data_IF_355489262789
#
_entry.id   IF_355489262789
#
_cell.length_a   1.000
_cell.length_b   1.000
_cell.length_c   1.000
_cell.angle_alpha   90.00
_cell.angle_beta   90.00
_cell.angle_gamma   90.00
#
_symmetry.space_group_name_H-M   'P 1'
#
loop_
_entity.id
_entity.type
_entity.pdbx_description
1 polymer ?
#
# COMPACT_ATOMS: atom_id res chain seq x y z
N UNK A 1 -24.27 16.41 -3.30
CA UNK A 1 -22.96 15.48 -4.05
C UNK A 1 -22.70 17.10 -5.10
N UNK A 2 -21.14 17.94 -4.32
CA UNK A 2 -20.75 18.73 -4.55
C UNK A 2 -19.35 18.81 -5.63
N UNK A 3 -19.21 18.37 -6.02
CA UNK A 3 -18.21 17.42 -7.20
C UNK A 3 -18.50 16.47 -8.28
N UNK A 4 -18.57 16.29 -9.29
CA UNK A 4 -18.69 15.97 -10.23
C UNK A 4 -18.15 14.61 -10.08
N UNK A 5 -16.39 14.11 -9.81
CA UNK A 5 -15.87 13.05 -9.52
C UNK A 5 -16.57 12.28 -8.47
N UNK A 6 -16.12 11.08 -8.66
CA UNK A 6 -16.31 9.54 -7.67
C UNK A 6 -15.44 9.47 -6.94
N UNK A 7 -16.12 8.94 -5.84
CA UNK A 7 -15.05 8.44 -5.16
C UNK A 7 -13.28 7.77 -5.42
N UNK A 8 -13.35 6.69 -6.47
CA UNK A 8 -12.92 6.32 -7.08
C UNK A 8 -11.11 7.17 -7.41
N UNK A 9 -12.45 8.10 -8.46
CA UNK A 9 -11.66 9.24 -8.97
C UNK A 9 -10.68 10.07 -7.74
N UNK A 10 -11.43 10.49 -6.95
CA UNK A 10 -10.74 11.09 -5.38
C UNK A 10 -9.60 10.44 -5.00
N UNK A 11 -9.65 9.38 -5.23
CA UNK A 11 -8.80 8.09 -4.48
C UNK A 11 -7.79 8.11 -5.48
N UNK A 12 -8.05 8.32 -6.75
CA UNK A 12 -6.74 8.28 -8.10
C UNK A 12 -6.01 9.50 -7.61
N UNK A 13 -6.36 10.68 -7.54
CA UNK A 13 -6.24 12.01 -7.77
C UNK A 13 -5.19 12.38 -6.27
N UNK A 14 -5.27 11.52 -5.08
CA UNK A 14 -4.56 11.77 -3.61
C UNK A 14 -3.73 10.73 -3.86
N UNK A 15 -3.67 9.68 -4.08
CA UNK A 15 -2.65 8.50 -4.88
C UNK A 15 -1.58 9.13 -5.70
N UNK A 16 -2.03 10.01 -6.54
CA UNK A 16 -1.13 10.83 -7.70
C UNK A 16 -0.37 11.67 -6.46
N UNK A 17 -0.82 12.32 -5.95
CA UNK A 17 -0.16 13.53 -5.02
C UNK A 17 0.77 12.56 -4.06
N UNK A 18 0.62 11.73 -3.36
CA UNK A 18 1.28 10.82 -2.73
C UNK A 18 2.55 10.60 -3.57
N UNK A 19 2.35 9.91 -4.53
CA UNK A 19 3.71 9.51 -5.57
C UNK A 19 4.33 11.09 -6.14
N UNK A 20 3.83 12.08 -6.23
CA UNK A 20 4.42 13.58 -6.26
C UNK A 20 5.28 13.87 -5.40
N UNK A 21 4.49 13.65 -3.95
CA UNK A 21 5.34 14.02 -2.71
C UNK A 21 6.56 12.84 -2.26
N UNK A 22 6.67 11.47 -2.43
CA UNK A 22 7.12 10.68 -2.06
C UNK A 22 8.99 11.30 -2.58
N UNK A 23 9.05 11.83 -4.01
CA UNK A 23 10.68 11.95 -4.15
C UNK A 23 10.95 12.97 -3.10
N UNK A 24 10.16 14.21 -2.22
CA UNK A 24 10.61 15.09 -1.59
C UNK A 24 10.82 14.18 -0.24
N UNK A 25 10.65 13.16 0.10
CA UNK A 25 11.01 12.37 1.48
C UNK A 25 11.99 11.42 1.19
N UNK A 26 12.54 11.06 0.08
CA UNK A 26 13.25 9.92 -0.41
C UNK A 26 14.41 10.47 -0.56
N UNK A 27 15.41 9.57 -0.02
CA UNK A 27 16.92 9.69 -0.37
C UNK A 27 17.12 9.42 -1.93
N UNK A 28 17.69 10.05 -2.71
CA UNK A 28 18.25 9.61 -4.28
C UNK A 28 19.23 8.21 -4.30
N UNK A 29 19.35 7.98 -3.14
CA UNK A 29 19.53 6.09 -3.25
C UNK A 29 18.41 5.59 -3.17
N UNK A 30 17.61 6.02 -2.30
CA UNK A 30 16.27 5.17 -2.11
C UNK A 30 15.45 4.72 -3.36
N UNK A 31 15.62 6.31 -3.75
CA UNK A 31 14.43 6.24 -5.26
C UNK A 31 14.71 5.58 -6.19
N UNK A 32 16.47 5.00 -6.62
CA UNK A 32 17.00 4.31 -7.65
C UNK A 32 17.01 2.81 -6.96
N UNK A 33 17.33 2.57 -6.03
CA UNK A 33 16.79 0.98 -5.39
C UNK A 33 15.12 0.80 -4.92
N UNK A 34 14.20 1.69 -5.15
CA UNK A 34 12.95 1.51 -4.79
C UNK A 34 12.25 1.38 -6.16
N UNK A 35 12.69 2.29 -7.47
CA UNK A 35 12.31 2.72 -9.01
C UNK A 35 11.12 1.83 -9.37
N UNK A 36 11.18 0.41 -9.25
CA UNK A 36 10.55 -0.40 -9.75
C UNK A 36 8.99 -0.30 -8.92
N UNK A 37 9.09 0.33 -7.21
CA UNK A 37 7.99 -0.02 -6.50
C UNK A 37 7.10 1.56 -6.77
N UNK A 38 8.47 2.39 -7.43
CA UNK A 38 7.39 3.90 -7.17
C UNK A 38 6.79 3.67 -9.12
N UNK A 39 7.22 3.02 -9.68
CA UNK A 39 6.70 2.93 -11.19
C UNK A 39 5.46 2.58 -11.00
N UNK A 40 4.85 1.01 -10.11
CA UNK A 40 4.16 0.42 -9.84
C UNK A 40 2.88 0.66 -9.11
N UNK A 41 2.92 2.14 -8.74
CA UNK A 41 2.01 2.59 -7.60
C UNK A 41 1.04 2.95 -8.59
N UNK A 42 1.72 3.90 -9.80
CA UNK A 42 0.58 4.04 -10.51
C UNK A 42 -0.57 3.35 -11.25
N UNK A 43 -0.37 2.27 -11.94
CA UNK A 43 -1.03 1.74 -12.36
C UNK A 43 -1.86 0.97 -11.23
N UNK A 44 -1.32 0.29 -10.45
CA UNK A 44 -2.02 -0.13 -8.84
C UNK A 44 -3.57 0.89 -8.07
N UNK A 45 -2.77 1.95 -8.12
CA UNK A 45 -3.24 3.36 -7.97
C UNK A 45 -4.75 3.34 -8.85
N UNK A 46 -4.44 3.51 -10.11
CA UNK A 46 -5.34 3.51 -11.01
C UNK A 46 -6.50 1.89 -11.14
N UNK A 47 -6.12 0.55 -10.90
CA UNK A 47 -6.51 -0.40 -10.70
C UNK A 47 -7.37 -0.25 -9.38
N UNK A 48 -7.22 0.32 -8.12
CA UNK A 48 -7.58 0.43 -6.96
C UNK A 48 -8.34 1.27 -7.18
N UNK A 49 -8.97 2.43 -7.70
CA UNK A 49 -10.03 3.41 -7.83
C UNK A 49 -10.93 2.90 -9.20
N UNK A 50 -10.74 2.22 -9.51
CA UNK A 50 -11.78 1.41 -10.78
C UNK A 50 -12.25 0.23 -9.22
N UNK A 51 -11.64 0.11 -8.82
CA UNK A 51 -12.19 -1.76 -8.00
C UNK A 51 -13.12 -0.53 -6.96
N UNK A 52 -12.83 0.44 -6.02
CA UNK A 52 -13.67 1.23 -5.39
C UNK A 52 -15.08 1.58 -6.21
N UNK A 53 -14.88 2.04 -6.65
CA UNK A 53 -16.27 2.64 -7.70
C UNK A 53 -17.09 1.35 -8.34
N UNK A 54 -16.49 -0.12 -8.57
CA UNK A 54 -16.83 -0.91 -8.90
C UNK A 54 -17.77 -1.30 -7.86
N UNK A 55 -17.22 -2.01 -6.42
CA UNK A 55 -17.37 -1.95 -5.19
C UNK A 55 -18.93 -0.97 -4.63
N UNK A 56 -18.52 -0.21 -4.99
CA UNK A 56 -19.35 1.09 -4.27
C UNK A 56 -20.95 0.93 -4.93
N UNK A 57 -20.87 0.56 -6.71
CA UNK A 57 -22.14 0.29 -7.43
C UNK A 57 -22.73 -1.25 -7.42
N UNK A 58 -21.60 -2.05 -7.12
CA UNK A 58 -22.38 -3.55 -7.22
C UNK A 58 -22.37 -4.28 -5.88
N UNK A 59 -21.51 -4.03 -4.99
CA UNK A 59 -21.69 -4.59 -4.18
C UNK A 59 -22.36 -3.85 -2.73
N UNK A 60 -21.93 -2.48 -2.39
CA UNK A 60 -22.72 -1.73 -0.93
C UNK A 60 -23.55 -1.80 -1.61
N UNK A 61 -24.14 -1.91 -2.88
CA UNK A 61 -25.40 -1.43 -3.16
C UNK A 61 -26.55 -2.03 -2.29
N UNK A 62 -25.97 -3.63 -2.00
CA UNK A 62 -26.85 -4.83 -1.22
C UNK A 62 -27.01 -4.48 -0.25
N UNK A 63 -25.54 -4.21 0.35
CA UNK A 63 -25.58 -3.70 1.76
C UNK A 63 -26.19 -1.76 2.54
N UNK A 64 -27.10 -1.78 2.94
CA UNK A 64 -28.00 -0.94 3.19
C UNK A 64 -28.47 -1.18 4.52
N UNK A 65 -27.29 -0.86 5.35
CA UNK A 65 -27.51 -0.73 7.21
C UNK A 65 -28.36 0.03 7.54
N UNK A 66 -30.04 0.00 8.04
CA UNK A 66 -30.91 0.49 7.77
C UNK A 66 -30.58 1.15 9.59
N UNK A 67 -29.58 0.20 10.49
CA UNK A 67 -30.04 0.59 11.86
C UNK A 67 -28.54 0.82 12.40
N UNK A 68 -28.18 2.38 12.58
CA UNK A 68 -27.20 2.72 13.65
C UNK A 68 -25.82 1.69 13.92
N UNK A 69 -26.45 0.55 14.71
CA UNK A 69 -25.41 -0.32 15.41
C UNK A 69 -24.97 -1.29 13.90
N UNK A 70 -25.83 -1.67 13.31
CA UNK A 70 -25.36 -2.47 11.98
C UNK A 70 -24.19 -1.43 10.46
N UNK A 71 -24.34 -0.21 10.74
CA UNK A 71 -23.41 0.92 10.13
C UNK A 71 -22.15 0.90 10.99
N UNK A 72 -22.35 0.92 12.20
CA UNK A 72 -20.80 0.23 13.23
C UNK A 72 -20.10 -0.90 12.79
N UNK A 73 -20.98 -2.00 12.92
CA UNK A 73 -20.49 -3.21 13.12
C UNK A 73 -19.45 -3.32 11.61
N UNK A 74 -20.48 -3.06 10.24
CA UNK A 74 -19.76 -3.12 9.12
C UNK A 74 -18.39 -2.22 9.02
N UNK A 75 -18.60 -1.20 9.93
CA UNK A 75 -16.78 -0.47 9.40
C UNK A 75 -16.59 -1.31 10.73
N UNK A 76 -16.04 -1.65 11.68
CA UNK A 76 -15.36 -2.41 12.22
C UNK A 76 -15.20 -3.56 11.57
N UNK A 77 -15.75 -4.56 10.83
CA UNK A 77 -15.60 -5.31 9.96
C UNK A 77 -14.53 -5.12 8.94
N UNK A 78 -15.14 -3.94 8.10
CA UNK A 78 -14.30 -3.48 6.94
C UNK A 78 -13.06 -3.33 7.96
N UNK A 79 -12.90 -2.41 8.59
CA UNK A 79 -11.03 -2.26 9.24
C UNK A 79 -10.37 -2.91 9.73
N UNK A 80 -10.71 -4.32 10.40
CA UNK A 80 -10.37 -5.23 10.52
C UNK A 80 -9.77 -5.66 9.08
N UNK A 81 -10.45 -6.26 7.83
CA UNK A 81 -10.14 -6.78 6.61
C UNK A 81 -8.85 -6.09 5.68
N UNK A 82 -9.51 -4.54 6.12
CA UNK A 82 -8.41 -3.09 5.32
C UNK A 82 -7.16 -3.74 6.03
N UNK A 83 -7.19 -3.74 7.77
CA UNK A 83 -5.74 -3.86 8.48
C UNK A 83 -4.61 -4.77 7.93
N UNK A 84 -5.98 -6.19 7.97
CA UNK A 84 -4.97 -7.86 7.50
C UNK A 84 -4.47 -7.22 6.05
N UNK A 85 -5.13 -7.12 5.03
CA UNK A 85 -5.38 -6.13 4.12
C UNK A 85 -3.50 -5.45 3.72
N UNK A 86 -3.41 -4.74 4.60
CA UNK A 86 -2.11 -3.52 4.56
C UNK A 86 -1.37 -4.53 5.26
N UNK A 87 -1.41 -5.14 5.92
CA UNK A 87 -0.23 -6.15 7.27
C UNK A 87 0.69 -6.78 6.19
N UNK A 88 -0.30 -8.18 4.63
CA UNK A 88 0.11 -8.42 4.15
C UNK A 88 0.91 -7.55 2.70
N UNK A 89 0.09 -6.53 2.62
CA UNK A 89 0.71 -5.96 1.51
C UNK A 89 2.13 -5.12 1.84
N UNK A 90 2.25 -4.76 3.47
CA UNK A 90 3.75 -4.42 3.64
C UNK A 90 4.76 -5.40 3.59
N UNK A 91 4.13 -6.54 4.37
CA UNK A 91 5.06 -7.94 4.35
C UNK A 91 5.27 -8.47 3.03
N UNK A 92 4.52 -8.18 1.90
CA UNK A 92 5.16 -8.76 0.66
C UNK A 92 6.04 -8.17 -0.02
N UNK A 93 6.29 -6.79 0.05
CA UNK A 93 7.21 -5.67 -0.28
C UNK A 93 6.92 -5.90 -1.68
N UNK A 94 6.19 -6.53 -2.47
CA UNK A 94 6.26 -6.55 -4.21
C UNK A 94 5.46 -5.14 -5.03
N UNK A 95 4.48 -5.09 -4.36
CA UNK A 95 3.57 -3.71 -4.65
C UNK A 95 3.02 -2.72 -3.95
N UNK A 96 2.76 -1.65 -3.31
CA UNK A 96 2.31 -0.95 -2.30
C UNK A 96 1.48 0.27 -2.84
N UNK A 97 0.18 0.56 -2.60
CA UNK A 97 -0.22 1.94 -2.87
C UNK A 97 0.30 3.03 -2.19
N UNK A 98 0.25 4.33 -3.06
CA UNK A 98 1.07 5.49 -3.03
C UNK A 98 0.67 5.53 -1.47
N UNK A 99 -0.24 5.85 -0.67
CA UNK A 99 -0.15 5.90 0.56
C UNK A 99 0.00 5.12 1.80
N UNK A 100 0.66 3.89 1.64
CA UNK A 100 0.85 2.98 2.12
C UNK A 100 2.64 3.05 2.16
N UNK A 101 3.04 3.39 0.82
CA UNK A 101 4.41 3.47 0.45
C UNK A 101 4.74 4.67 1.19
N UNK A 102 4.33 5.30 1.08
CA UNK A 102 4.61 7.01 1.92
C UNK A 102 5.10 6.71 3.51
N UNK A 103 4.03 6.17 3.69
CA UNK A 103 4.15 5.47 5.74
C UNK A 103 5.23 4.71 5.58
N UNK A 104 5.65 3.95 4.80
CA UNK A 104 6.93 2.71 4.77
C UNK A 104 8.32 3.81 4.73
N UNK A 105 8.13 4.87 3.75
CA UNK A 105 9.08 6.24 3.56
C UNK A 105 9.33 6.17 4.91
N UNK A 106 8.47 7.02 5.67
CA UNK A 106 8.61 7.98 7.12
C UNK A 106 9.00 6.85 8.01
N UNK A 107 8.27 5.53 8.11
CA UNK A 107 8.78 4.62 8.72
C UNK A 107 10.08 4.39 8.93
N UNK A 108 10.86 3.83 7.50
CA UNK A 108 12.35 3.91 7.44
C UNK A 108 12.90 4.96 7.85
N UNK A 109 12.70 6.15 7.82
CA UNK A 109 13.73 7.48 8.04
C UNK A 109 13.35 7.75 9.48
N UNK A 110 12.54 7.50 10.29
CA UNK A 110 12.05 7.98 11.59
C UNK A 110 12.36 6.92 12.33
N UNK A 111 13.03 5.52 11.92
CA UNK A 111 12.89 4.14 12.45
C UNK A 111 12.22 4.08 13.71
N UNK A 112 11.04 4.34 13.21
CA UNK A 112 9.60 3.89 14.06
C UNK A 112 8.74 2.53 13.69
N UNK A 113 7.74 2.26 14.38
CA UNK A 113 7.05 1.10 13.77
C UNK A 113 5.85 1.35 12.88
N UNK A 114 5.77 0.34 11.74
CA UNK A 114 4.56 1.09 10.44
C UNK A 114 3.74 1.33 11.00
N UNK A 115 2.65 0.37 12.23
CA UNK A 115 1.53 0.64 12.56
C UNK A 115 1.35 1.70 13.31
N UNK A 116 2.15 2.46 14.02
CA UNK A 116 2.19 3.82 15.11
C UNK A 116 2.01 4.84 14.06
N UNK A 117 3.01 4.84 12.74
CA UNK A 117 3.40 6.04 12.00
C UNK A 117 2.31 5.91 10.97
N UNK A 118 1.71 5.00 10.39
CA UNK A 118 0.80 4.60 10.40
C UNK A 118 -0.92 5.66 10.89
N UNK A 119 -0.66 5.27 11.94
CA UNK A 119 -2.01 5.76 12.87
C UNK A 119 -1.53 7.59 12.76
N UNK A 120 -0.46 7.77 13.28
CA UNK A 120 0.14 9.41 13.41
C UNK A 120 -0.48 9.62 11.55
N UNK A 121 -0.30 9.08 10.88
CA UNK A 121 -0.29 9.72 9.97
C UNK A 121 -1.85 9.33 9.11
N UNK A 122 -2.45 8.72 9.04
CA UNK A 122 -4.27 8.64 8.71
C UNK A 122 -4.69 10.02 10.04
N UNK A 123 -4.47 9.96 11.36
CA UNK A 123 -5.07 11.49 12.09
C UNK A 123 -4.56 12.06 11.23
N UNK A 124 -3.34 12.38 10.89
CA UNK A 124 -2.97 13.89 10.48
C UNK A 124 -3.67 13.87 9.17
N UNK A 125 -3.96 13.22 8.39
CA UNK A 125 -4.93 13.10 7.09
C UNK A 125 -6.09 13.93 7.47
N UNK A 126 -7.19 13.23 8.32
CA UNK A 126 -8.46 13.61 9.11
C UNK A 126 -8.17 15.05 9.86
N UNK A 127 -7.91 15.57 10.73
CA UNK A 127 -6.92 16.90 10.86
C UNK A 127 -7.29 17.92 9.66
N UNK A 128 -6.10 17.54 8.68
CA UNK A 128 -6.03 18.08 7.59
C UNK A 128 -7.50 18.51 7.01
N UNK A 129 -8.36 16.96 6.56
CA UNK A 129 -9.40 17.09 6.18
C UNK A 129 -10.51 18.03 6.69
N UNK A 130 -10.60 17.66 8.18
CA UNK A 130 -11.39 18.69 8.78
C UNK A 130 -11.11 20.04 9.28
N UNK A 131 -9.51 20.62 9.01
CA UNK A 131 -8.92 21.98 9.24
C UNK A 131 -9.72 22.30 7.62
N UNK A 132 -9.98 21.85 6.42
CA UNK A 132 -10.17 22.41 4.96
C UNK A 132 -11.98 22.06 4.92
N UNK A 133 -12.42 21.54 5.76
CA UNK A 133 -13.85 21.55 5.52
C UNK A 133 -14.24 22.94 6.37
N UNK A 134 -13.60 22.99 7.17
CA UNK A 134 -13.88 24.30 8.09
C UNK A 134 -13.75 25.62 7.41
N UNK A 135 -12.83 25.18 6.76
CA UNK A 135 -12.34 27.24 6.00
C UNK A 135 -13.10 26.98 4.69
N UNK A 136 -13.22 25.92 4.12
CA UNK A 136 -13.84 25.77 2.47
C UNK A 136 -15.55 26.08 2.74
N UNK A 137 -16.06 25.71 3.46
CA UNK A 137 -17.82 24.99 3.88
C UNK A 137 -17.94 25.30 4.87
N UNK A 138 -17.54 26.18 6.06
CA UNK A 138 -18.17 26.84 7.02
C UNK A 138 -18.89 26.31 8.50
N UNK A 139 -18.14 24.49 8.14
CA UNK A 139 -18.81 23.56 8.66
C UNK A 139 -18.04 22.28 8.28
N UNK A 140 -18.31 21.28 9.12
CA UNK A 140 -17.41 19.80 9.22
C UNK A 140 -18.73 18.85 7.96
N UNK A 141 -18.06 19.05 6.57
CA UNK A 141 -18.94 18.31 5.93
C UNK A 141 -18.04 17.06 5.48
N UNK A 142 -18.63 15.58 5.11
CA UNK A 142 -17.45 14.65 4.47
C UNK A 142 -16.64 14.32 5.89
N UNK A 143 -16.16 14.11 6.79
CA UNK A 143 -15.58 13.66 7.95
C UNK A 143 -16.83 13.34 8.75
N UNK A 144 -17.07 12.00 8.71
CA UNK A 144 -17.92 11.38 9.88
C UNK A 144 -17.47 10.55 10.79
N UNK A 145 -18.11 10.14 11.72
CA UNK A 145 -17.42 9.60 13.26
C UNK A 145 -16.38 7.98 12.79
N UNK A 146 -17.35 7.41 11.75
CA UNK A 146 -16.87 6.36 10.99
C UNK A 146 -15.30 6.32 10.72
N UNK A 147 -15.17 7.69 9.84
CA UNK A 147 -13.60 8.20 9.68
C UNK A 147 -12.71 8.17 10.73
N UNK A 148 -12.99 8.65 11.77
CA UNK A 148 -12.48 9.13 12.80
C UNK A 148 -11.94 7.60 13.81
N UNK A 149 -13.21 6.86 13.59
CA UNK A 149 -12.95 5.62 14.16
C UNK A 149 -12.13 4.75 13.31
N UNK A 150 -12.06 5.00 11.70
CA UNK A 150 -11.12 4.13 11.06
C UNK A 150 -9.57 4.79 11.60
N UNK A 151 -9.27 5.62 11.03
CA UNK A 151 -7.95 6.41 11.07
C UNK A 151 -7.34 5.71 12.84
N UNK A 152 -8.15 5.61 13.77
CA UNK A 152 -7.64 4.89 15.35
C UNK A 152 -7.82 3.64 15.44
N UNK A 153 -8.08 3.00 14.44
CA UNK A 153 -7.99 1.62 14.45
C UNK A 153 -7.19 0.65 13.54
N UNK A 154 -7.07 1.20 12.72
CA UNK A 154 -6.76 0.56 11.16
C UNK A 154 -5.24 0.33 11.71
N UNK A 155 -4.35 1.40 12.20
CA UNK A 155 -3.11 1.38 12.90
C UNK A 155 -2.94 0.74 13.84
N UNK A 156 -3.19 0.57 14.93
CA UNK A 156 -3.25 -0.36 16.06
C UNK A 156 -3.31 -2.37 15.36
N UNK A 157 -4.83 -2.01 14.89
CA UNK A 157 -4.81 -3.62 14.16
C UNK A 157 -3.62 -4.29 13.04
N UNK A 158 -3.13 -3.18 12.51
CA UNK A 158 -1.97 -3.40 11.82
C UNK A 158 -0.62 -3.89 12.59
N UNK A 159 -0.43 -3.28 13.73
CA UNK A 159 0.90 -3.27 14.03
C UNK A 159 0.45 -4.76 15.33
N UNK A 160 -1.12 -5.01 15.53
CA UNK A 160 -1.30 -6.39 16.21
C UNK A 160 -1.08 -7.57 15.34
N UNK A 161 -1.59 -7.84 14.35
CA UNK A 161 -1.25 -8.40 12.54
C UNK A 161 -0.31 -9.06 12.34
N UNK A 162 0.43 -7.69 12.36
CA UNK A 162 2.30 -7.92 11.72
C UNK A 162 3.14 -8.85 12.11
N UNK A 163 3.14 -9.43 13.02
CA UNK A 163 3.59 -10.38 13.88
C UNK A 163 3.18 -11.75 13.82
N UNK A 164 1.95 -11.98 13.37
CA UNK A 164 1.33 -12.91 12.98
C UNK A 164 1.55 -13.68 12.18
N UNK A 165 2.37 -12.97 11.05
CA UNK A 165 2.43 -13.28 9.56
C UNK A 165 4.15 -13.88 9.48
N UNK A 166 4.75 -14.10 10.72
CA UNK A 166 6.10 -14.25 10.69
C UNK A 166 6.15 -15.78 9.44
N UNK A 167 5.03 -16.78 10.08
CA UNK A 167 5.01 -17.73 8.91
C UNK A 167 5.33 -17.20 7.25
N UNK A 168 4.58 -16.45 7.08
CA UNK A 168 4.68 -15.94 5.52
C UNK A 168 6.52 -15.68 5.38
N UNK A 169 7.09 -14.90 6.63
CA UNK A 169 8.22 -14.58 6.25
C UNK A 169 9.24 -15.64 5.71
N UNK A 170 8.68 -16.87 6.28
CA UNK A 170 9.58 -17.72 6.32
C UNK A 170 9.35 -18.61 4.63
N UNK A 171 8.19 -18.84 4.31
CA UNK A 171 7.85 -18.78 3.31
C UNK A 171 8.69 -18.13 2.17
N UNK A 172 8.04 -16.56 2.36
CA UNK A 172 8.92 -15.94 1.29
C UNK A 172 10.29 -15.48 1.30
N UNK A 173 10.83 -15.77 2.32
CA UNK A 173 12.01 -16.02 2.04
C UNK A 173 12.59 -16.77 1.45
N UNK A 174 12.15 -18.37 1.68
CA UNK A 174 12.85 -19.88 0.88
C UNK A 174 12.41 -19.65 -0.19
N UNK A 175 11.11 -18.87 -0.73
CA UNK A 175 11.23 -18.81 -2.18
C UNK A 175 11.99 -17.47 -3.09
N UNK A 176 12.70 -16.65 -2.46
CA UNK A 176 13.37 -15.35 -2.34
C UNK A 176 15.04 -16.10 -2.94
N UNK A 177 15.55 -17.30 -2.02
CA UNK A 177 16.44 -18.09 -1.83
C UNK A 177 16.63 -18.80 -2.92
N UNK A 178 15.24 -19.66 -3.18
CA UNK A 178 15.44 -20.62 -4.36
C UNK A 178 15.83 -19.83 -5.53
N UNK A 179 15.07 -18.57 -5.49
CA UNK A 179 14.80 -17.88 -7.22
C UNK A 179 16.72 -17.18 -7.04
N UNK A 180 16.97 -16.66 -6.10
CA UNK A 180 18.54 -16.89 -6.37
C UNK A 180 19.31 -17.88 -6.42
N UNK A 181 19.15 -19.11 -5.46
CA UNK A 181 19.80 -19.83 -6.37
C UNK A 181 19.73 -20.53 -7.92
N UNK A 182 18.57 -20.42 -8.39
CA UNK A 182 18.35 -20.73 -9.50
C UNK A 182 18.85 -19.87 -10.24
N UNK A 183 19.43 -18.05 -10.31
CA UNK A 183 19.62 -16.98 -11.41
C UNK A 183 21.21 -17.72 -10.83
N UNK A 184 21.92 -18.03 -10.15
CA UNK A 184 23.14 -18.42 -9.67
C UNK A 184 23.95 -19.66 -10.68
N UNK A 185 22.94 -20.41 -10.24
CA UNK A 185 23.08 -21.71 -11.06
C UNK A 185 22.80 -21.69 -12.92
N UNK A 186 22.26 -20.98 -13.22
CA UNK A 186 21.87 -20.43 -14.66
C UNK A 186 22.64 -19.68 -15.38
N UNK A 187 23.01 -18.57 -14.62
CA UNK A 187 24.59 -18.12 -14.97
C UNK A 187 25.81 -18.73 -14.44
N UNK A 188 26.24 -19.53 -13.83
CA UNK A 188 27.13 -20.54 -14.07
C UNK A 188 27.26 -21.62 -15.21
N UNK A 189 25.73 -21.92 -15.56
CA UNK A 189 25.60 -22.64 -16.75
C UNK A 189 26.28 -22.07 -17.76
N UNK A 190 26.00 -20.44 -18.24
CA UNK A 190 26.22 -19.92 -19.29
C UNK A 190 27.15 -19.62 -19.59
N UNK A 191 27.73 -19.15 -18.61
CA UNK A 191 29.69 -19.14 -18.41
C UNK A 191 30.14 -20.40 -18.69
N UNK A 192 29.61 -21.90 -18.08
CA UNK A 192 30.58 -22.79 -18.79
C UNK A 192 30.19 -23.15 -19.96
N UNK A 193 28.97 -22.66 -20.78
CA UNK A 193 28.88 -23.11 -21.99
C UNK A 193 29.83 -22.20 -22.80
N UNK A 194 29.97 -20.31 -22.67
CA UNK A 194 30.65 -19.43 -23.05
C UNK A 194 32.30 -20.02 -22.66
N UNK A 195 33.22 -20.19 -21.51
CA UNK A 195 34.53 -21.25 -21.83
C UNK A 195 34.46 -22.48 -22.46
N UNK A 196 33.08 -23.44 -22.67
CA UNK A 196 33.68 -24.37 -23.84
C UNK A 196 33.50 -24.11 -25.13
N UNK A 197 32.83 -23.46 -25.56
CA UNK A 197 32.91 -22.80 -27.18
C UNK A 197 33.86 -21.77 -27.10
N UNK A 198 34.83 -20.82 -26.14
CA UNK A 198 35.91 -19.96 -26.48
C UNK A 198 37.39 -21.11 -26.32
N UNK A 199 36.99 -22.48 -25.83
CA UNK A 199 38.27 -23.48 -25.83
C UNK A 199 38.05 -24.29 -26.60
N UNK A 200 37.05 -24.54 -27.61
CA UNK A 200 36.73 -25.51 -28.89
C UNK A 200 38.10 -25.11 -29.50
N UNK A 201 39.00 -25.52 -30.11
CA UNK A 201 40.06 -25.53 -31.34
C UNK A 201 39.11 -25.48 -32.30
N UNK A 202 39.58 -24.22 -33.06
CA UNK A 202 39.22 -24.41 -34.52
C UNK A 202 39.35 -25.09 -35.67
N UNK A 203 38.71 -25.59 -36.08
CA UNK A 203 38.90 -26.58 -37.56
C UNK A 203 40.18 -26.27 -38.64
N UNK A 204 41.31 -26.85 -38.38
CA UNK A 204 41.87 -26.41 -39.57
C UNK A 204 41.51 -27.12 -40.74
#
# INVERSE_FOLDING_TARGET
MFTPFTIGEWTIMLNILFVVLEPFMMTRRDLKDDLRMFLLQIPISFCFGIFIDICMHHILFWLNPSTYPAMISALLVGCVILAVGIALEVKANAAMMAGEYFVKVITKRFHGEFGYIKLGFDVTLVAIACALSLIFMSGIYGVREGTVIAALIVGPIVHFVSPYYRFLDRWINDSKLQEKADIKQNSNIIITIACLLYTSPSPR
#
